data_IF_714052458849
#
_entry.id   IF_714052458849
#
_cell.length_a   1.000
_cell.length_b   1.000
_cell.length_c   1.000
_cell.angle_alpha   90.00
_cell.angle_beta   90.00
_cell.angle_gamma   90.00
#
_symmetry.space_group_name_H-M   'P 1'
#
loop_
_entity.id
_entity.type
_entity.pdbx_description
1 polymer ?
#
# COMPACT_ATOMS: atom_id res chain seq x y z
N UNK A 1 5.36 31.11 -4.16
CA UNK A 1 5.29 31.80 -2.88
C UNK A 1 5.86 31.40 -2.15
N UNK A 2 5.64 32.00 -0.65
CA UNK A 2 6.47 31.04 0.53
C UNK A 2 5.97 30.27 0.81
N UNK A 3 6.49 28.91 1.28
CA UNK A 3 5.75 27.78 1.74
C UNK A 3 5.85 27.82 3.62
N UNK A 4 4.82 27.48 4.21
CA UNK A 4 4.36 27.42 5.36
C UNK A 4 5.37 26.73 6.33
N UNK A 5 5.83 27.83 7.38
CA UNK A 5 7.13 27.16 8.18
C UNK A 5 6.09 26.39 9.48
N UNK A 6 4.99 26.25 9.24
CA UNK A 6 4.21 25.37 10.76
C UNK A 6 4.89 24.34 10.96
N UNK A 7 5.23 24.22 12.30
CA UNK A 7 5.80 22.68 12.62
C UNK A 7 5.08 21.59 12.58
N UNK A 8 3.72 21.91 12.83
CA UNK A 8 3.15 20.50 12.74
C UNK A 8 2.38 19.81 11.46
N UNK A 9 3.02 20.51 10.18
CA UNK A 9 2.31 20.03 8.89
C UNK A 9 3.77 19.52 8.68
N UNK A 10 4.84 19.39 9.12
CA UNK A 10 6.22 18.60 8.93
C UNK A 10 6.08 17.67 9.72
N UNK A 11 5.32 17.52 11.16
CA UNK A 11 5.11 16.10 11.92
C UNK A 11 4.28 15.73 11.12
N UNK A 12 3.54 16.12 10.51
CA UNK A 12 1.83 15.10 9.59
C UNK A 12 3.23 14.40 8.74
N UNK A 13 3.40 15.05 7.47
CA UNK A 13 4.50 14.39 6.67
C UNK A 13 5.81 13.61 7.43
N UNK A 14 6.42 13.44 8.74
CA UNK A 14 7.00 12.50 9.18
C UNK A 14 6.04 11.16 8.87
N UNK A 15 5.04 11.58 9.87
CA UNK A 15 4.33 9.91 10.39
C UNK A 15 3.73 9.78 8.76
N UNK A 16 3.07 10.50 7.37
CA UNK A 16 3.10 9.81 6.26
C UNK A 16 3.86 9.19 5.94
N UNK A 17 5.57 9.58 6.20
CA UNK A 17 7.10 9.11 5.54
C UNK A 17 6.82 7.47 6.54
N UNK A 18 6.93 7.80 7.55
CA UNK A 18 6.92 6.29 8.37
C UNK A 18 5.68 5.50 8.00
N UNK A 19 4.20 5.79 7.92
CA UNK A 19 3.32 4.97 7.06
C UNK A 19 3.65 4.69 6.10
N UNK A 20 4.10 5.14 5.02
CA UNK A 20 4.82 4.90 3.62
C UNK A 20 5.88 3.64 3.44
N UNK A 21 6.65 4.09 4.63
CA UNK A 21 8.15 3.14 4.29
C UNK A 21 7.11 2.26 5.17
N UNK A 22 6.70 1.92 6.18
CA UNK A 22 5.91 0.41 6.78
C UNK A 22 5.25 -0.56 5.63
N UNK A 23 4.40 0.31 4.90
CA UNK A 23 3.75 -0.18 3.91
C UNK A 23 5.03 -0.70 3.06
N UNK A 24 5.43 0.10 2.51
CA UNK A 24 6.62 -0.37 1.52
C UNK A 24 7.59 -1.33 1.81
N UNK A 25 8.04 -1.83 3.25
CA UNK A 25 8.57 -2.84 4.14
C UNK A 25 7.75 -4.03 4.24
N UNK A 26 6.37 -3.74 4.33
CA UNK A 26 5.24 -5.15 4.59
C UNK A 26 5.38 -5.34 2.58
N UNK A 27 5.25 -4.77 1.81
CA UNK A 27 5.03 -5.42 0.45
C UNK A 27 6.47 -6.34 0.53
N UNK A 28 7.67 -6.07 0.84
CA UNK A 28 9.31 -6.53 0.58
C UNK A 28 8.86 -7.67 1.22
N UNK A 29 8.41 -7.78 2.41
CA UNK A 29 8.48 -9.02 3.34
C UNK A 29 7.13 -9.56 3.35
N UNK A 30 6.18 -9.59 3.12
CA UNK A 30 4.86 -9.72 2.85
C UNK A 30 4.28 -9.73 1.76
N UNK A 31 4.89 -9.81 -0.28
CA UNK A 31 4.04 -9.64 -1.07
C UNK A 31 2.33 -10.22 -1.27
N UNK A 32 2.33 -11.30 -0.52
CA UNK A 32 1.23 -11.85 -0.51
C UNK A 32 -0.27 -11.12 0.29
N UNK A 33 0.41 -10.86 1.47
CA UNK A 33 -0.23 -10.11 2.20
C UNK A 33 -0.74 -8.41 1.48
N UNK A 34 0.15 -7.76 1.33
CA UNK A 34 0.33 -6.34 0.24
C UNK A 34 -0.75 -6.57 -0.65
N UNK A 35 -0.48 -7.89 -1.44
CA UNK A 35 -1.62 -8.09 -2.68
C UNK A 35 -3.11 -7.80 -2.00
N UNK A 36 -3.78 -8.66 -1.18
CA UNK A 36 -4.52 -8.87 -0.49
C UNK A 36 -5.32 -7.59 0.36
N UNK A 37 -4.22 -6.74 0.76
CA UNK A 37 -4.54 -5.52 1.65
C UNK A 37 -5.26 -4.56 0.96
N UNK A 38 -4.55 -4.33 -0.39
CA UNK A 38 -5.12 -3.58 -1.33
C UNK A 38 -6.22 -4.08 -2.49
N UNK A 39 -7.19 -5.92 -1.82
CA UNK A 39 -8.23 -6.53 -2.70
C UNK A 39 -7.59 -6.53 -4.29
N UNK A 40 -6.20 -7.14 -4.15
CA UNK A 40 -6.11 -7.87 -5.38
C UNK A 40 -5.68 -9.09 -5.23
N UNK A 41 -6.55 -10.12 -6.35
CA UNK A 41 -6.83 -11.22 -6.09
C UNK A 41 -5.20 -12.09 -6.85
N UNK A 42 -4.63 -12.85 -5.45
CA UNK A 42 -3.57 -13.95 -5.85
C UNK A 42 -3.83 -14.48 -7.11
N UNK A 43 -3.30 -14.88 -7.84
CA UNK A 43 -3.53 -15.69 -9.10
C UNK A 43 -3.13 -17.27 -8.81
N UNK A 44 -2.81 -17.73 -8.25
CA UNK A 44 -2.47 -18.66 -7.61
C UNK A 44 -3.80 -19.51 -6.55
N UNK A 45 -4.56 -18.18 -5.92
CA UNK A 45 -5.67 -18.40 -4.72
C UNK A 45 -6.93 -19.65 -5.25
N UNK A 46 -6.55 -20.12 -4.64
CA UNK A 46 -8.23 -21.62 -5.41
C UNK A 46 -8.39 -21.77 -4.09
N UNK A 47 -9.90 -22.12 -4.26
CA UNK A 47 -11.16 -22.53 -2.95
C UNK A 47 -10.43 -23.68 -2.14
N UNK A 48 -10.73 -24.37 -1.22
CA UNK A 48 -9.86 -25.14 -0.89
C UNK A 48 -11.32 -26.53 -0.62
N UNK A 49 -11.86 -27.07 -1.92
CA UNK A 49 -12.73 -28.09 -1.46
C UNK A 49 -12.44 -28.97 -0.68
N UNK A 50 -13.06 -29.97 0.12
CA UNK A 50 -12.95 -31.01 1.79
C UNK A 50 -12.49 -32.09 0.71
N UNK A 51 -12.43 -32.06 -0.64
CA UNK A 51 -11.78 -33.53 -0.91
C UNK A 51 -10.24 -34.11 -1.04
N UNK A 52 -9.57 -32.64 -0.88
CA UNK A 52 -8.07 -32.66 -0.87
C UNK A 52 -7.57 -33.18 0.51
N UNK A 53 -8.41 -33.70 1.67
CA UNK A 53 -8.00 -34.55 2.67
C UNK A 53 -8.14 -35.70 2.57
N UNK A 54 -8.62 -36.57 1.54
CA UNK A 54 -8.68 -37.73 1.47
C UNK A 54 -7.05 -38.41 1.75
N UNK A 55 -6.36 -38.67 1.78
CA UNK A 55 -4.92 -39.22 1.71
C UNK A 55 -4.03 -39.41 2.73
N UNK A 56 -5.35 -39.21 4.15
CA UNK A 56 -4.44 -39.97 5.20
C UNK A 56 -5.35 -40.42 6.14
N UNK A 57 -5.21 -41.50 6.73
CA UNK A 57 -5.86 -42.56 7.94
C UNK A 57 -5.58 -41.22 8.98
N UNK A 58 -6.54 -40.52 9.76
CA UNK A 58 -7.77 -40.85 11.64
C UNK A 58 -8.28 -40.13 11.58
N UNK A 59 -9.47 -40.76 12.42
CA UNK A 59 -11.22 -39.93 12.53
C UNK A 59 -11.07 -38.66 13.25
N UNK A 60 -10.98 -37.81 12.96
CA UNK A 60 -11.40 -36.84 14.04
C UNK A 60 -12.89 -36.19 13.68
N UNK A 61 -13.72 -35.67 14.85
CA UNK A 61 -14.89 -35.00 14.43
C UNK A 61 -15.04 -33.72 14.04
N UNK A 62 -16.06 -33.32 13.22
CA UNK A 62 -16.22 -32.75 12.32
C UNK A 62 -16.40 -30.85 13.27
N UNK A 63 -15.44 -30.06 12.85
CA UNK A 63 -15.08 -28.64 13.31
C UNK A 63 -15.70 -28.18 11.60
N UNK A 64 -16.64 -26.85 11.82
CA UNK A 64 -16.99 -26.75 10.56
C UNK A 64 -16.25 -25.58 10.07
N UNK A 65 -15.98 -25.86 8.68
CA UNK A 65 -15.36 -25.17 7.14
C UNK A 65 -14.64 -23.86 7.79
N UNK A 66 -13.72 -24.07 8.00
CA UNK A 66 -12.59 -22.82 7.47
C UNK A 66 -12.43 -22.71 6.25
N UNK A 67 -12.80 -21.56 5.12
CA UNK A 67 -12.54 -21.65 4.09
C UNK A 67 -11.12 -21.09 3.91
N UNK A 68 -9.79 -21.92 3.85
CA UNK A 68 -8.90 -21.23 3.78
C UNK A 68 -8.59 -21.51 2.16
N UNK A 69 -8.45 -20.18 1.89
CA UNK A 69 -7.70 -19.88 0.25
C UNK A 69 -6.35 -20.62 0.36
N UNK A 70 -6.28 -21.47 -0.33
CA UNK A 70 -5.06 -22.36 -0.74
C UNK A 70 -4.29 -21.40 -1.84
N UNK A 71 -3.24 -21.10 -1.16
CA UNK A 71 -2.16 -20.44 -2.70
C UNK A 71 -1.31 -21.26 -3.42
N UNK A 72 -1.32 -21.61 -4.44
CA UNK A 72 -0.68 -22.55 -4.97
C UNK A 72 0.59 -21.98 -5.59
N UNK A 73 1.62 -22.52 -5.85
CA UNK A 73 2.96 -21.74 -6.45
C UNK A 73 2.58 -21.61 -7.64
N UNK A 74 2.35 -20.35 -8.44
CA UNK A 74 1.94 -20.50 -9.92
C UNK A 74 3.38 -18.83 -10.42
N UNK A 75 3.75 -19.60 -11.44
CA UNK A 75 4.87 -18.62 -12.31
C UNK A 75 4.06 -17.24 -12.87
N UNK A 76 2.50 -16.76 -12.41
CA UNK A 76 2.08 -15.93 -12.66
C UNK A 76 2.00 -15.51 -10.80
N UNK A 77 1.58 -16.23 -10.14
CA UNK A 77 2.08 -15.80 -8.63
C UNK A 77 3.50 -15.22 -8.34
N UNK A 78 4.28 -15.92 -8.65
CA UNK A 78 5.96 -15.44 -8.64
C UNK A 78 5.93 -14.36 -8.81
N UNK A 79 5.42 -13.95 -10.22
CA UNK A 79 5.83 -12.67 -10.61
C UNK A 79 4.84 -11.67 -10.55
N UNK A 80 3.70 -11.92 -9.67
CA UNK A 80 3.10 -10.42 -8.88
C UNK A 80 3.47 -10.64 -7.75
N UNK A 81 4.08 -11.26 -6.90
CA UNK A 81 4.63 -11.26 -5.72
C UNK A 81 6.20 -10.29 -6.22
N UNK A 82 6.37 -10.94 -7.13
CA UNK A 82 8.03 -9.80 -7.45
C UNK A 82 7.90 -8.73 -7.92
N UNK A 83 6.73 -7.99 -8.64
CA UNK A 83 6.58 -6.84 -8.76
C UNK A 83 5.69 -6.58 -7.35
N UNK A 84 4.70 -7.14 -6.97
CA UNK A 84 4.63 -6.34 -5.34
C UNK A 84 6.14 -5.94 -4.52
N UNK A 85 6.79 -6.90 -4.05
CA UNK A 85 8.04 -6.48 -3.66
C UNK A 85 8.93 -4.99 -4.55
N UNK A 86 8.94 -5.30 -6.04
CA UNK A 86 10.01 -3.81 -6.54
C UNK A 86 8.62 -2.75 -6.30
N UNK A 87 7.38 -3.02 -6.25
CA UNK A 87 6.20 -2.06 -5.81
C UNK A 87 6.81 -1.06 -4.41
N UNK A 88 6.62 -2.05 -3.30
CA UNK A 88 7.03 -2.53 -1.91
C UNK A 88 8.50 -1.53 -1.64
N UNK A 89 9.57 -1.61 -2.72
CA UNK A 89 10.95 -0.61 -2.39
C UNK A 89 10.51 0.47 -3.11
N UNK A 90 10.10 0.63 -4.21
CA UNK A 90 9.43 2.29 -4.47
C UNK A 90 8.96 3.16 -3.48
N UNK A 91 7.78 2.67 -2.89
CA UNK A 91 6.90 2.94 -1.59
C UNK A 91 7.88 3.45 -0.78
N UNK A 92 8.93 2.30 -0.39
CA UNK A 92 9.66 2.37 1.14
C UNK A 92 10.59 3.90 0.76
N UNK A 93 11.19 4.22 -0.98
CA UNK A 93 12.06 5.07 -0.68
C UNK A 93 11.31 5.98 -0.57
N UNK A 94 9.95 6.60 -1.29
CA UNK A 94 8.97 7.36 -1.02
C UNK A 94 8.89 8.03 0.29
N UNK A 95 8.46 6.83 1.34
CA UNK A 95 8.74 7.27 2.45
C UNK A 95 9.92 7.58 3.30
N UNK A 96 11.30 7.22 2.44
CA UNK A 96 12.49 7.68 3.11
C UNK A 96 12.24 8.89 2.86
N UNK A 97 12.07 9.42 1.62
CA UNK A 97 12.06 10.58 0.60
C UNK A 97 11.28 12.12 1.37
N UNK A 98 10.57 11.40 2.23
CA UNK A 98 9.56 12.35 2.70
C UNK A 98 10.09 12.62 4.26
N UNK A 99 10.48 11.60 5.29
CA UNK A 99 11.18 11.53 6.20
C UNK A 99 12.35 12.14 5.60
N UNK A 100 13.50 12.27 5.16
CA UNK A 100 14.78 12.55 4.75
C UNK A 100 14.41 14.40 4.50
N UNK A 101 13.09 14.56 3.86
CA UNK A 101 13.13 15.98 3.11
C UNK A 101 12.53 16.59 4.49
N UNK A 102 11.54 16.29 5.04
CA UNK A 102 10.74 16.73 6.61
C UNK A 102 12.37 16.70 7.91
N UNK A 103 12.91 16.26 7.78
CA UNK A 103 14.24 16.60 8.85
C UNK A 103 15.31 17.04 8.65
N UNK A 104 15.84 16.99 7.06
CA UNK A 104 16.95 17.88 6.78
C UNK A 104 17.05 18.17 5.46
N UNK A 105 15.88 18.27 5.23
CA UNK A 105 15.37 18.89 3.38
C UNK A 105 14.98 20.28 3.45
N UNK A 106 15.00 21.18 2.32
CA UNK A 106 13.75 22.08 2.10
C UNK A 106 12.71 21.88 2.61
N UNK A 107 11.74 22.70 2.72
CA UNK A 107 10.36 23.02 3.12
C UNK A 107 9.62 22.59 1.37
N UNK A 108 10.49 23.26 0.50
CA UNK A 108 9.86 23.29 -1.08
C UNK A 108 10.05 21.67 -1.56
N UNK A 109 10.81 21.07 -1.02
CA UNK A 109 11.20 19.49 -1.38
C UNK A 109 10.19 18.83 -0.67
N UNK A 110 10.07 19.12 0.71
CA UNK A 110 8.67 18.23 1.56
C UNK A 110 7.62 18.41 0.88
N UNK A 111 7.23 19.39 0.56
CA UNK A 111 6.27 20.03 -0.05
C UNK A 111 5.62 19.09 -1.53
N UNK A 112 6.96 19.44 -2.25
CA UNK A 112 6.43 18.51 -3.17
C UNK A 112 6.19 17.28 -3.64
N UNK A 113 7.23 16.07 -2.38
CA UNK A 113 7.11 15.28 -2.66
C UNK A 113 5.51 14.56 -2.03
N UNK A 114 4.91 15.44 -0.78
CA UNK A 114 3.33 15.37 -0.38
C UNK A 114 2.43 15.13 -1.82
N UNK A 115 2.84 16.20 -2.47
CA UNK A 115 2.31 15.89 -4.09
C UNK A 115 2.52 15.06 -4.40
N UNK A 116 3.83 14.75 -4.91
CA UNK A 116 4.15 13.27 -5.34
C UNK A 116 3.35 12.48 -4.65
N UNK A 117 3.24 12.22 -3.48
CA UNK A 117 2.93 10.76 -2.69
C UNK A 117 1.18 11.40 -3.11
N UNK A 118 0.46 11.97 -3.08
CA UNK A 118 -1.31 12.73 -3.09
C UNK A 118 -1.40 12.18 -4.82
N UNK A 119 -0.42 12.34 -5.86
CA UNK A 119 -0.40 12.18 -7.24
C UNK A 119 -0.32 10.26 -7.30
N UNK A 120 0.49 9.58 -6.72
CA UNK A 120 0.56 7.53 -6.59
C UNK A 120 -0.61 7.95 -5.92
N UNK A 121 -1.38 8.25 -4.76
CA UNK A 121 -2.43 7.37 -4.35
C UNK A 121 -3.45 7.68 -5.54
N UNK A 122 -3.67 9.11 -6.65
CA UNK A 122 -4.44 9.11 -7.41
C UNK A 122 -4.52 7.51 -8.52
N UNK A 123 -3.09 7.81 -9.01
CA UNK A 123 -2.85 7.02 -10.04
C UNK A 123 -3.31 5.37 -9.51
N UNK A 124 -2.92 4.92 -8.40
CA UNK A 124 -3.15 3.48 -7.79
C UNK A 124 -4.56 3.10 -7.43
N UNK A 125 -5.46 4.28 -7.10
CA UNK A 125 -6.91 3.91 -7.33
C UNK A 125 -7.82 4.07 -8.73
N UNK A 126 -6.99 4.98 -9.77
CA UNK A 126 -7.51 4.56 -11.29
C UNK A 126 -6.91 2.88 -11.62
N UNK A 127 -5.89 2.39 -11.28
CA UNK A 127 -5.53 0.95 -11.56
C UNK A 127 -6.58 0.36 -10.83
N UNK A 128 -6.60 0.64 -9.52
CA UNK A 128 -7.38 -0.50 -8.76
C UNK A 128 -8.61 -0.45 -9.24
N UNK A 129 -9.39 0.71 -10.00
CA UNK A 129 -10.96 0.47 -10.53
C UNK A 129 -10.49 -0.27 -11.83
N UNK A 130 -9.91 0.09 -12.67
CA UNK A 130 -9.09 -0.41 -14.50
C UNK A 130 -9.30 -2.16 -14.24
N UNK A 131 -8.59 -2.44 -12.92
CA UNK A 131 -8.18 -3.51 -13.27
C UNK A 131 -9.29 -4.89 -12.49
N UNK A 132 -9.52 -4.65 -11.30
CA UNK A 132 -10.64 -5.30 -10.80
C UNK A 132 -11.96 -4.77 -10.63
N UNK A 133 -12.46 -3.80 -11.27
CA UNK A 133 -13.89 -2.81 -11.11
C UNK A 133 -14.16 -1.77 -9.65
N UNK A 134 -13.41 -1.81 -8.97
CA UNK A 134 -13.74 -1.41 -7.55
C UNK A 134 -12.48 -1.44 -6.62
N UNK A 135 -12.39 -1.06 -5.96
CA UNK A 135 -11.38 -0.73 -4.35
C UNK A 135 -10.95 0.31 -4.76
N UNK A 136 -11.08 1.19 -5.34
CA UNK A 136 -10.21 3.02 -5.75
C UNK A 136 -9.90 3.59 -4.14
N UNK A 137 -11.27 3.31 -3.15
CA UNK A 137 -11.43 4.36 -2.24
C UNK A 137 -9.92 3.63 -1.13
N UNK A 138 -9.66 2.50 -1.20
CA UNK A 138 -8.20 1.53 -0.46
C UNK A 138 -7.24 2.60 -0.88
N UNK A 139 -7.71 3.54 -1.99
CA UNK A 139 -6.64 4.45 -1.98
C UNK A 139 -6.51 6.18 -2.08
N UNK A 140 -7.78 6.02 -2.61
CA UNK A 140 -8.33 7.55 -2.74
C UNK A 140 -8.13 8.24 -1.54
N UNK A 141 -8.94 7.26 -0.65
CA UNK A 141 -9.38 7.80 0.61
C UNK A 141 -8.05 9.25 1.25
N UNK A 142 -6.67 8.42 0.80
CA UNK A 142 -5.56 9.06 0.75
C UNK A 142 -5.22 10.90 0.49
N UNK A 143 -6.36 11.07 -0.84
CA UNK A 143 -6.00 11.96 -1.50
C UNK A 143 -6.72 13.36 -0.91
N UNK A 144 -7.99 13.39 -0.45
CA UNK A 144 -8.84 14.81 0.19
C UNK A 144 -7.47 14.96 1.51
N UNK A 145 -6.73 14.02 1.98
CA UNK A 145 -5.49 14.44 3.26
C UNK A 145 -4.46 15.27 2.55
N UNK A 146 -4.20 14.43 1.33
CA UNK A 146 -2.41 14.86 0.52
C UNK A 146 -2.63 16.28 0.11
N UNK A 147 -4.26 16.92 -0.32
CA UNK A 147 -4.61 17.60 -0.69
C UNK A 147 -4.36 19.06 0.45
N UNK A 148 -5.12 18.83 1.43
CA UNK A 148 -5.12 19.67 2.42
C UNK A 148 -3.75 19.74 2.88
N UNK A 149 -2.91 18.73 3.30
CA UNK A 149 -1.89 19.25 3.72
C UNK A 149 -0.71 19.63 2.92
N UNK A 150 -0.99 19.24 1.57
CA UNK A 150 -0.04 19.75 0.61
C UNK A 150 -0.31 21.32 0.05
N UNK A 151 -1.50 21.49 0.04
CA UNK A 151 -1.91 23.14 -0.46
C UNK A 151 -1.76 24.25 0.71
N UNK A 152 -1.48 23.64 2.12
CA UNK A 152 -1.26 24.25 3.19
C UNK A 152 0.58 24.30 3.32
N UNK A 153 0.98 23.57 2.86
CA UNK A 153 2.67 23.22 3.26
C UNK A 153 3.05 24.12 2.01
N UNK A 154 2.09 24.14 0.93
CA UNK A 154 2.57 25.53 -0.41
C UNK A 154 2.30 26.72 -0.34
N UNK A 155 1.03 26.98 1.03
CA UNK A 155 1.22 28.41 0.81
C UNK A 155 -0.07 28.55 0.21
N UNK A 156 -0.74 27.95 -0.59
CA UNK A 156 -1.94 28.31 -1.05
C UNK A 156 -3.56 28.44 -0.31
N UNK A 157 -3.36 27.53 0.95
CA UNK A 157 -4.35 28.03 1.74
C UNK A 157 -3.94 27.91 3.41
N UNK A 158 -2.66 28.93 3.17
CA UNK A 158 -2.18 29.49 4.79
C UNK A 158 -2.55 30.73 5.00
#
# INVERSE_FOLDING_TARGET
>A
MPTSRSPYLYYIARASGLFAAGLGINALLNPRGALAMWGFPHPGAVASSTDDQSSGSDSQPAVADVDITKIIDTPEGRLAESLMMLYGSRTLVLGVGLLSTSFWGSHRACTALVWSATGVALVDGFVSKRQIGGGEWNHWGFIPFGVVVGSLMSGIAD
#
